data_IF_380747780368
#
_entry.id   IF_380747780368
#
_cell.length_a   1.000
_cell.length_b   1.000
_cell.length_c   1.000
_cell.angle_alpha   90.00
_cell.angle_beta   90.00
_cell.angle_gamma   90.00
#
_symmetry.space_group_name_H-M   'P 1'
#
loop_
_entity.id
_entity.type
_entity.pdbx_description
1 polymer ?
#
# COMPACT_ATOMS: atom_id res chain seq x y z
N UNK A 1 -22.79 -8.88 0.28
CA UNK A 1 -21.73 -9.61 0.56
C UNK A 1 -21.13 -9.33 1.79
N UNK A 2 -20.79 -10.79 2.02
CA UNK A 2 -19.47 -10.81 3.39
C UNK A 2 -19.02 -9.68 3.78
N UNK A 3 -18.02 -8.49 4.53
CA UNK A 3 -17.12 -7.72 4.39
C UNK A 3 -15.70 -8.03 5.13
N UNK A 4 -15.13 -8.08 3.43
CA UNK A 4 -13.88 -8.23 3.47
C UNK A 4 -13.49 -6.96 3.02
N UNK A 5 -11.57 -7.19 3.53
CA UNK A 5 -10.40 -6.54 3.71
C UNK A 5 -9.60 -6.88 2.47
N UNK A 6 -8.80 -5.98 1.70
CA UNK A 6 -7.44 -5.98 1.23
C UNK A 6 -6.00 -5.74 2.27
N UNK A 7 -5.60 -6.52 3.27
CA UNK A 7 -4.76 -6.35 4.21
C UNK A 7 -3.23 -6.13 3.35
N UNK A 8 -2.54 -5.20 3.23
CA UNK A 8 -1.75 -4.83 2.43
C UNK A 8 -0.32 -4.30 4.29
N UNK A 9 0.72 -5.57 3.77
CA UNK A 9 1.99 -5.71 5.08
C UNK A 9 3.41 -4.85 3.72
N UNK A 10 3.99 -3.93 4.03
CA UNK A 10 5.10 -3.48 3.58
C UNK A 10 6.15 -3.57 4.93
N UNK A 11 6.94 -5.02 4.09
CA UNK A 11 7.97 -4.98 5.34
C UNK A 11 9.23 -5.35 4.82
N UNK A 12 10.51 -5.56 5.83
CA UNK A 12 11.91 -5.99 5.22
C UNK A 12 12.22 -7.14 4.64
N UNK A 13 13.15 -7.53 3.20
CA UNK A 13 12.70 -9.07 2.82
C UNK A 13 13.17 -9.80 3.52
N UNK A 14 14.44 -9.70 4.72
CA UNK A 14 14.63 -10.91 5.43
C UNK A 14 13.45 -11.14 6.81
N UNK A 15 12.27 -10.40 7.13
CA UNK A 15 11.86 -10.59 7.61
C UNK A 15 10.03 -11.47 7.07
N UNK A 16 10.01 -10.99 5.60
CA UNK A 16 9.10 -11.65 4.78
C UNK A 16 8.48 -12.99 5.15
N UNK A 17 9.20 -14.39 5.39
CA UNK A 17 9.20 -15.74 5.56
C UNK A 17 8.22 -15.72 7.45
N UNK A 18 8.61 -14.58 8.10
CA UNK A 18 7.86 -14.65 9.36
C UNK A 18 6.43 -14.05 9.60
N UNK A 19 6.38 -13.03 8.51
CA UNK A 19 4.93 -12.45 8.49
C UNK A 19 4.18 -13.37 7.58
N UNK A 20 4.13 -14.10 6.43
CA UNK A 20 3.83 -15.31 5.72
C UNK A 20 3.60 -16.08 6.39
N UNK A 21 4.68 -16.64 7.74
CA UNK A 21 4.17 -17.70 8.57
C UNK A 21 3.08 -17.62 9.57
N UNK A 22 3.25 -16.20 10.19
CA UNK A 22 2.45 -15.54 11.08
C UNK A 22 1.01 -15.60 10.85
N UNK A 23 0.51 -15.01 9.13
CA UNK A 23 -0.84 -15.19 8.30
C UNK A 23 -1.11 -16.35 8.08
N UNK A 24 0.08 -17.44 7.85
CA UNK A 24 -0.54 -18.41 7.50
C UNK A 24 -1.34 -19.46 9.14
N UNK A 25 -0.22 -18.98 10.31
CA UNK A 25 -0.67 -19.93 11.33
C UNK A 25 -2.75 -19.17 11.77
N UNK A 26 -2.71 -18.16 11.52
CA UNK A 26 -3.78 -17.74 11.69
C UNK A 26 -5.01 -17.95 10.57
N UNK A 27 -4.87 -19.24 9.64
CA UNK A 27 -6.14 -19.41 8.42
C UNK A 27 -5.23 -18.48 7.33
N UNK A 28 -4.88 -17.87 7.22
CA UNK A 28 -4.60 -16.96 5.47
C UNK A 28 -3.44 -17.76 4.91
N UNK A 29 -4.36 -18.60 3.85
CA UNK A 29 -3.50 -18.95 3.06
C UNK A 29 -3.20 -18.86 1.68
N UNK A 30 -3.82 -17.79 1.18
CA UNK A 30 -3.90 -17.15 -0.06
C UNK A 30 -3.10 -15.65 0.03
N UNK A 31 -1.59 -15.63 0.14
CA UNK A 31 -1.04 -14.16 0.03
C UNK A 31 -0.29 -14.33 -1.49
N UNK A 32 -0.25 -12.89 -1.38
CA UNK A 32 0.56 -12.29 -3.07
C UNK A 32 1.46 -11.71 -2.69
N UNK A 33 2.84 -11.75 -3.24
CA UNK A 33 3.68 -11.12 -2.64
C UNK A 33 4.61 -10.55 -3.64
N UNK A 34 4.44 -9.54 -4.19
CA UNK A 34 5.81 -8.03 -4.55
C UNK A 34 6.90 -7.63 -4.27
N UNK A 35 8.03 -7.84 -5.03
CA UNK A 35 9.05 -7.17 -4.14
C UNK A 35 8.74 -5.54 -4.26
N UNK A 36 9.23 -4.42 -3.37
CA UNK A 36 9.24 -3.36 -3.51
C UNK A 36 10.51 -2.52 -2.85
N UNK A 37 10.13 -1.20 -3.26
CA UNK A 37 11.51 -0.42 -2.02
C UNK A 37 10.64 0.99 -1.33
N UNK A 38 10.89 0.97 -0.21
CA UNK A 38 10.85 2.40 0.30
C UNK A 38 11.42 3.84 -0.23
N UNK A 39 10.77 4.81 0.27
CA UNK A 39 11.22 6.53 0.11
C UNK A 39 11.55 7.35 1.19
N UNK A 40 11.00 6.55 2.38
CA UNK A 40 11.18 7.54 3.32
C UNK A 40 12.17 7.83 4.43
N UNK A 41 13.99 7.28 3.52
CA UNK A 41 14.71 7.46 4.12
C UNK A 41 15.69 7.87 2.74
N UNK A 42 16.91 8.97 3.85
CA UNK A 42 17.87 9.00 2.73
C UNK A 42 18.90 8.61 3.44
N UNK A 43 19.42 7.59 3.85
CA UNK A 43 20.46 7.02 4.12
C UNK A 43 21.96 7.24 3.31
N UNK A 44 23.17 7.55 4.07
CA UNK A 44 24.46 7.81 3.86
C UNK A 44 24.64 6.16 2.48
N UNK A 45 24.38 5.43 2.77
CA UNK A 45 24.15 4.07 1.86
C UNK A 45 23.55 4.55 0.71
N UNK A 46 22.02 5.07 1.02
CA UNK A 46 21.39 5.32 -0.52
C UNK A 46 22.60 5.92 -1.32
N UNK A 47 23.06 7.06 -1.25
CA UNK A 47 23.93 7.75 -1.32
C UNK A 47 24.74 7.34 -2.34
N UNK A 48 25.52 6.20 -1.14
CA UNK A 48 26.82 5.54 -2.22
C UNK A 48 26.14 4.47 -3.19
N UNK A 49 24.78 4.15 -2.88
CA UNK A 49 23.98 3.19 -4.12
C UNK A 49 23.85 1.55 -3.26
N UNK A 50 24.03 1.41 -1.79
CA UNK A 50 24.46 0.02 -1.00
C UNK A 50 23.35 0.35 -0.71
N UNK A 51 22.84 0.87 -0.21
CA UNK A 51 21.12 0.83 0.74
C UNK A 51 19.87 0.96 -0.17
N UNK A 52 19.59 -0.35 -1.27
CA UNK A 52 18.16 -0.38 -1.14
C UNK A 52 17.61 -1.89 -0.39
N UNK A 53 17.56 -1.34 0.40
CA UNK A 53 16.83 -2.26 1.40
C UNK A 53 15.38 -2.64 0.98
N UNK A 54 15.52 -3.54 -0.33
CA UNK A 54 14.68 -4.58 -0.85
C UNK A 54 13.43 -5.05 0.08
N UNK A 55 12.20 -4.46 0.05
CA UNK A 55 10.96 -4.85 0.93
C UNK A 55 9.78 -5.73 0.01
N UNK A 56 9.17 -6.09 0.73
CA UNK A 56 7.89 -7.15 -0.04
C UNK A 56 6.83 -6.13 0.49
N UNK A 57 5.96 -6.69 -0.35
CA UNK A 57 4.40 -5.62 -0.38
C UNK A 57 3.98 -7.24 -0.24
N UNK A 58 3.63 -7.59 0.60
CA UNK A 58 2.27 -8.99 1.08
C UNK A 58 0.96 -8.24 1.11
N UNK A 59 0.31 -9.44 0.29
CA UNK A 59 -1.42 -8.91 0.04
C UNK A 59 -2.07 -9.74 0.51
N UNK A 60 -3.10 -9.87 1.02
CA UNK A 60 -4.03 -11.02 1.45
C UNK A 60 -5.76 -10.57 1.89
N UNK A 61 -6.30 -11.41 1.19
CA UNK A 61 -7.68 -10.99 1.41
C UNK A 61 -8.42 -11.48 2.78
N UNK A 62 -8.99 -10.68 3.71
CA UNK A 62 -9.11 -10.99 4.97
C UNK A 62 -10.80 -10.69 5.61
N UNK A 63 -11.52 -11.43 6.28
CA UNK A 63 -12.53 -10.46 7.08
C UNK A 63 -12.47 -9.72 7.45
N UNK A 64 -13.06 -8.70 7.83
CA UNK A 64 -13.20 -7.63 8.86
C UNK A 64 -13.20 -8.13 10.26
N UNK A 65 -13.89 -9.15 10.05
CA UNK A 65 -13.99 -9.16 11.93
C UNK A 65 -12.25 -10.12 12.34
N UNK A 66 -11.93 -10.29 11.29
CA UNK A 66 -10.17 -10.94 12.22
C UNK A 66 -9.45 -10.06 11.77
N UNK A 67 -9.67 -8.49 11.14
CA UNK A 67 -8.61 -7.60 11.01
C UNK A 67 -7.73 -6.97 12.26
N UNK A 68 -8.94 -6.72 13.26
CA UNK A 68 -8.58 -6.20 15.14
C UNK A 68 -7.43 -7.28 15.96
N UNK A 69 -7.39 -8.59 15.06
CA UNK A 69 -6.70 -9.68 15.73
C UNK A 69 -5.17 -9.81 14.97
N UNK A 70 -5.29 -9.34 13.43
CA UNK A 70 -4.45 -9.49 12.47
C UNK A 70 -3.30 -7.91 13.27
N UNK A 71 -3.83 -7.45 13.16
CA UNK A 71 -2.92 -5.88 13.58
C UNK A 71 -2.80 -6.44 15.15
N UNK A 72 -3.60 -6.42 16.02
CA UNK A 72 -2.58 -6.70 17.33
C UNK A 72 -1.41 -7.74 17.27
N UNK A 73 -1.59 -8.79 16.62
CA UNK A 73 0.01 -10.00 16.27
C UNK A 73 0.89 -9.32 15.19
N UNK A 74 0.23 -8.34 14.74
CA UNK A 74 1.57 -7.46 13.73
C UNK A 74 2.42 -6.34 14.33
N UNK A 75 1.37 -6.14 15.79
CA UNK A 75 2.38 -5.17 16.85
C UNK A 75 2.75 -6.29 17.74
N UNK A 76 2.36 -7.01 18.25
CA UNK A 76 2.91 -7.89 19.87
C UNK A 76 3.99 -8.73 19.05
N UNK A 77 3.84 -9.30 17.94
CA UNK A 77 4.29 -10.43 18.00
C UNK A 77 5.50 -9.98 16.73
N UNK A 78 5.25 -8.88 16.11
CA UNK A 78 6.14 -9.12 14.92
C UNK A 78 6.48 -7.74 14.83
N UNK A 79 6.57 -6.81 15.99
CA UNK A 79 7.06 -5.52 16.25
C UNK A 79 7.07 -4.81 15.55
N UNK A 80 5.96 -4.03 14.70
CA UNK A 80 5.53 -3.55 13.15
C UNK A 80 5.69 -2.23 13.94
N UNK A 81 5.35 -1.66 14.67
CA UNK A 81 5.56 -0.18 15.01
C UNK A 81 7.17 0.20 15.68
N UNK A 82 8.01 -0.58 15.33
CA UNK A 82 9.69 -0.46 15.40
C UNK A 82 9.81 0.74 14.50
N UNK A 83 10.59 1.59 14.26
CA UNK A 83 10.60 2.12 12.66
C UNK A 83 11.47 1.43 12.20
N UNK A 84 11.02 1.05 10.83
CA UNK A 84 11.81 0.16 9.86
C UNK A 84 11.33 -1.43 10.01
N UNK A 85 10.19 -1.34 10.94
CA UNK A 85 10.18 -3.34 10.64
C UNK A 85 8.62 -3.34 9.84
N UNK A 86 7.67 -2.76 9.40
CA UNK A 86 7.22 -2.60 8.62
C UNK A 86 5.98 -1.75 8.96
N UNK A 87 4.99 -1.71 7.53
CA UNK A 87 4.10 -0.79 7.91
C UNK A 87 2.44 -1.87 7.18
N UNK A 88 1.73 -2.44 7.81
CA UNK A 88 0.41 -2.79 7.53
C UNK A 88 -0.82 -2.16 7.65
N UNK A 89 -1.56 -2.38 6.29
CA UNK A 89 -3.45 -1.38 6.25
C UNK A 89 -3.87 -2.17 5.70
N UNK A 90 -5.53 -2.03 5.88
CA UNK A 90 -6.52 -2.32 5.57
C UNK A 90 -7.22 -1.53 4.43
N UNK A 91 -8.00 -2.41 3.42
CA UNK A 91 -8.48 -1.35 2.29
C UNK A 91 -10.11 -2.65 2.12
N UNK A 92 -11.44 -1.54 2.31
CA UNK A 92 -12.23 -2.28 2.12
C UNK A 92 -12.35 -3.18 0.92
N UNK A 93 -12.92 -4.42 0.45
CA UNK A 93 -12.83 -5.09 -0.99
C UNK A 93 -14.67 -4.82 -1.30
N UNK A 94 -14.65 -3.87 -2.37
CA UNK A 94 -16.49 -3.78 -2.82
C UNK A 94 -16.86 -5.33 -3.23
N UNK A 95 -15.75 -5.74 -4.27
CA UNK A 95 -16.82 -7.41 -4.76
C UNK A 95 -15.57 -8.44 -4.75
N UNK A 96 -16.19 -9.41 -4.84
CA UNK A 96 -14.67 -10.49 -6.05
C UNK A 96 -15.85 -11.34 -6.91
N UNK A 97 -15.32 -11.45 -7.96
CA UNK A 97 -16.12 -11.76 -9.25
C UNK A 97 -15.55 -13.42 -8.99
N UNK A 98 -17.39 -14.08 -9.31
CA UNK A 98 -16.78 -15.60 -8.60
C UNK A 98 -16.95 -16.45 -7.89
N UNK A 99 -17.33 -17.29 -7.57
CA UNK A 99 -17.50 -17.83 -5.88
C UNK A 99 -16.19 -18.31 -5.71
N UNK A 100 -15.44 -19.37 -7.26
CA UNK A 100 -14.23 -20.00 -7.54
C UNK A 100 -13.33 -18.95 -6.80
N UNK A 101 -12.93 -18.12 -7.64
CA UNK A 101 -12.51 -16.88 -7.07
C UNK A 101 -12.27 -16.07 -5.33
N UNK A 102 -13.20 -17.05 -5.03
CA UNK A 102 -13.63 -15.92 -3.30
C UNK A 102 -12.97 -16.40 -2.44
N UNK A 103 -13.49 -18.12 -3.54
CA UNK A 103 -12.79 -19.38 -2.05
C UNK A 103 -11.40 -19.56 -1.86
N UNK A 104 -10.32 -19.23 -2.89
CA UNK A 104 -9.42 -19.59 -3.54
C UNK A 104 -8.79 -18.42 -2.35
N UNK A 105 -9.37 -16.90 -2.47
CA UNK A 105 -8.57 -16.16 -1.67
C UNK A 105 -8.77 -16.03 -0.43
N UNK A 106 -10.00 -16.84 0.15
CA UNK A 106 -10.34 -16.90 1.48
C UNK A 106 -10.01 -18.22 1.67
N UNK A 107 -9.01 -19.00 1.43
CA UNK A 107 -8.87 -20.51 1.53
C UNK A 107 -8.22 -20.25 3.05
N UNK A 108 -8.70 -21.34 3.85
CA UNK A 108 -8.01 -21.28 5.18
C UNK A 108 -8.57 -20.35 5.71
N UNK A 109 -9.58 -19.66 5.50
CA UNK A 109 -10.33 -18.59 6.38
C UNK A 109 -11.76 -18.88 6.93
N UNK A 110 -12.27 -18.92 8.32
CA UNK A 110 -13.60 -19.46 8.31
C UNK A 110 -14.36 -18.32 8.06
N UNK A 111 -15.39 -18.23 7.49
CA UNK A 111 -16.47 -17.34 7.09
C UNK A 111 -16.99 -16.73 8.26
N UNK A 112 -16.88 -15.13 8.36
CA UNK A 112 -17.52 -14.73 9.04
C UNK A 112 -19.04 -14.77 9.38
N UNK A 113 -19.15 -14.36 10.97
CA UNK A 113 -20.72 -15.46 11.30
C UNK A 113 -21.84 -14.37 11.07
N UNK A 114 -23.10 -15.21 10.23
CA UNK A 114 -24.15 -14.07 9.55
C UNK A 114 -24.57 -13.02 10.41
N UNK A 115 -24.12 -13.35 12.05
CA UNK A 115 -25.12 -13.06 13.31
C UNK A 115 -24.58 -11.33 13.14
N UNK A 116 -23.63 -11.09 13.08
CA UNK A 116 -23.56 -9.67 13.19
C UNK A 116 -23.73 -8.89 12.21
N UNK A 117 -25.35 -9.15 11.98
CA UNK A 117 -25.86 -7.66 10.92
C UNK A 117 -26.44 -7.45 12.39
N UNK A 118 -25.92 -6.39 12.57
CA UNK A 118 -26.11 -4.99 13.94
C UNK A 118 -24.86 -4.27 13.80
N UNK A 119 -23.80 -3.74 13.40
CA UNK A 119 -24.09 -2.15 13.70
C UNK A 119 -23.88 -1.79 12.42
N UNK A 120 -24.76 -0.67 12.21
CA UNK A 120 -24.22 0.38 10.92
C UNK A 120 -23.29 0.45 11.78
N UNK A 121 -22.19 0.65 11.18
CA UNK A 121 -20.55 0.94 11.65
C UNK A 121 -20.98 2.47 11.20
N UNK A 122 -21.07 2.87 12.32
CA UNK A 122 -20.98 4.91 12.00
C UNK A 122 -19.47 5.03 11.42
N UNK A 123 -19.74 5.59 10.19
CA UNK A 123 -18.58 5.87 9.53
C UNK A 123 -17.57 6.07 10.95
N UNK A 124 -16.84 5.43 10.47
CA UNK A 124 -15.37 5.39 11.50
C UNK A 124 -15.14 6.51 10.33
N UNK A 125 -14.76 8.07 11.19
CA UNK A 125 -13.74 9.00 10.36
C UNK A 125 -12.36 8.31 9.62
N UNK A 126 -12.36 8.12 8.34
CA UNK A 126 -11.73 7.38 8.11
C UNK A 126 -10.20 8.35 7.80
N UNK A 127 -9.65 7.97 8.58
CA UNK A 127 -8.22 9.19 9.14
C UNK A 127 -7.35 9.15 7.90
N UNK A 128 -7.31 7.96 6.95
CA UNK A 128 -6.03 7.46 6.49
C UNK A 128 -6.38 7.30 5.18
N UNK A 129 -5.29 7.80 3.90
CA UNK A 129 -5.67 7.48 2.63
C UNK A 129 -4.51 6.86 1.92
N UNK A 130 -4.72 6.16 1.19
CA UNK A 130 -3.79 5.47 0.51
C UNK A 130 -3.89 6.72 -1.05
N UNK A 131 -2.64 7.13 -1.46
CA UNK A 131 -2.30 7.77 -2.94
C UNK A 131 -2.03 6.86 -3.27
N UNK A 132 -2.52 6.59 -4.74
CA UNK A 132 -1.65 5.69 -5.76
C UNK A 132 -1.62 6.54 -6.95
N UNK A 133 0.00 6.51 -7.00
CA UNK A 133 0.50 7.68 -8.70
C UNK A 133 1.19 6.33 -9.20
N UNK A 134 0.80 6.14 -10.71
CA UNK A 134 1.16 5.54 -11.75
C UNK A 134 2.37 6.54 -12.43
N UNK A 135 3.24 6.30 -12.48
CA UNK A 135 4.23 7.31 -12.70
C UNK A 135 5.11 6.47 -14.46
N UNK A 136 5.58 7.31 -15.45
CA UNK A 136 6.84 6.51 -15.99
C UNK A 136 8.22 6.28 -15.06
N UNK A 137 8.37 4.88 -15.49
CA UNK A 137 9.64 4.34 -15.07
C UNK A 137 10.73 5.48 -14.87
N UNK A 138 11.43 5.92 -13.65
CA UNK A 138 12.30 6.68 -13.27
C UNK A 138 11.57 8.20 -13.21
N UNK A 139 10.39 8.21 -12.87
CA UNK A 139 10.17 9.23 -12.39
C UNK A 139 9.43 9.47 -10.83
N UNK A 140 10.14 8.40 -9.97
CA UNK A 140 9.33 8.53 -8.57
C UNK A 140 10.03 9.47 -7.63
N UNK A 141 11.26 9.91 -8.49
CA UNK A 141 11.73 10.99 -7.47
C UNK A 141 10.79 12.26 -7.32
N UNK A 142 10.68 12.80 -8.85
CA UNK A 142 10.03 13.55 -9.29
C UNK A 142 8.49 13.79 -8.55
N UNK A 143 7.88 12.58 -8.26
CA UNK A 143 6.89 12.49 -8.23
C UNK A 143 7.12 12.16 -6.33
N UNK A 144 7.80 12.08 -5.78
CA UNK A 144 7.78 12.06 -4.51
C UNK A 144 8.44 12.95 -3.91
N UNK A 145 9.21 13.85 -4.74
CA UNK A 145 9.48 15.39 -4.26
C UNK A 145 8.47 16.38 -4.33
N UNK A 146 7.62 16.33 -5.54
CA UNK A 146 6.19 16.66 -5.39
C UNK A 146 5.49 16.64 -3.86
N UNK A 147 5.20 15.10 -3.75
CA UNK A 147 4.17 14.85 -2.69
C UNK A 147 5.28 14.95 -1.61
N UNK A 148 6.18 15.30 -1.31
CA UNK A 148 7.08 15.68 0.18
C UNK A 148 6.98 17.11 0.72
N UNK A 149 6.96 18.29 -1.01
CA UNK A 149 7.15 19.41 -0.74
C UNK A 149 5.24 20.24 -0.30
N UNK A 150 4.47 18.73 -0.50
CA UNK A 150 3.12 19.19 0.34
C UNK A 150 2.81 18.30 1.76
N UNK A 151 4.04 17.53 2.18
CA UNK A 151 3.63 16.77 3.55
C UNK A 151 3.88 15.75 3.61
N UNK A 152 3.69 14.90 2.38
CA UNK A 152 4.02 13.35 2.36
C UNK A 152 4.77 12.93 2.97
N UNK A 153 5.76 11.86 3.45
CA UNK A 153 6.75 11.40 4.62
C UNK A 153 7.21 10.50 4.13
N UNK A 154 6.80 9.67 2.95
CA UNK A 154 7.27 8.69 1.97
C UNK A 154 6.51 7.83 1.07
N UNK A 155 7.02 6.92 0.83
CA UNK A 155 6.41 5.99 -0.05
C UNK A 155 7.20 4.66 -0.23
N UNK A 156 5.45 3.85 -1.05
CA UNK A 156 6.47 2.35 -1.47
C UNK A 156 6.08 2.44 -3.01
N UNK A 157 7.41 2.19 -3.53
CA UNK A 157 7.12 1.78 -5.43
C UNK A 157 7.09 0.07 -5.58
N UNK A 158 6.93 0.09 -6.50
CA UNK A 158 6.98 -1.20 -7.23
C UNK A 158 7.18 -1.26 -8.88
N UNK A 159 7.83 -2.25 -9.52
CA UNK A 159 7.50 -1.51 -10.76
C UNK A 159 6.33 -2.47 -11.55
N UNK A 160 6.01 -2.10 -12.71
CA UNK A 160 4.50 -2.23 -12.99
C UNK A 160 4.98 -2.14 -15.00
N UNK A 161 4.17 -2.32 -15.82
CA UNK A 161 4.01 -2.09 -16.84
C UNK A 161 2.56 -1.81 -17.58
N UNK A 162 2.74 -0.05 -18.57
CA UNK A 162 1.28 0.29 -18.64
C UNK A 162 0.78 -0.74 -20.04
N UNK A 163 -0.24 -0.68 -20.21
CA UNK A 163 -0.99 -0.99 -21.42
C UNK A 163 -1.10 -0.02 -22.55
N UNK A 164 -1.22 1.13 -21.94
CA UNK A 164 -1.94 2.12 -22.93
C UNK A 164 -0.78 2.86 -23.80
N UNK A 165 -0.68 3.04 -25.11
CA UNK A 165 0.39 3.27 -25.90
C UNK A 165 1.03 4.42 -25.09
N UNK A 166 2.32 4.64 -25.05
CA UNK A 166 3.32 5.94 -24.67
C UNK A 166 3.40 6.45 -25.60
N UNK A 167 3.29 8.18 -25.42
CA UNK A 167 3.77 8.88 -26.31
C UNK A 167 4.78 8.44 -27.23
N UNK A 168 5.81 7.67 -27.02
CA UNK A 168 7.27 7.54 -27.92
C UNK A 168 6.68 5.78 -28.37
N UNK A 169 5.75 5.55 -28.64
CA UNK A 169 5.33 3.84 -28.73
C UNK A 169 6.05 3.34 -29.51
N UNK A 170 6.64 4.17 -30.81
CA UNK A 170 7.55 3.63 -31.76
C UNK A 170 8.88 4.10 -32.09
N UNK A 171 9.97 3.68 -31.73
CA UNK A 171 11.16 3.65 -32.48
C UNK A 171 11.71 2.23 -33.21
N UNK A 172 11.84 2.70 -34.41
CA UNK A 172 12.59 1.15 -35.72
C UNK A 172 11.44 0.44 -35.71
N UNK A 173 10.36 -0.07 -35.72
CA UNK A 173 9.17 -0.98 -35.28
C UNK A 173 9.70 -1.81 -34.16
N UNK A 174 10.46 -1.38 -33.08
CA UNK A 174 10.34 -2.48 -31.83
C UNK A 174 9.29 -1.22 -31.34
N UNK A 175 8.86 -2.40 -30.29
CA UNK A 175 7.66 -1.87 -29.12
C UNK A 175 8.42 -1.26 -27.54
N UNK A 176 8.29 -0.38 -27.81
CA UNK A 176 9.41 0.75 -26.59
C UNK A 176 8.66 -0.19 -24.92
N UNK A 177 9.45 -1.12 -24.51
CA UNK A 177 8.22 -1.57 -23.19
C UNK A 177 7.99 -0.33 -22.25
N UNK A 178 6.31 -0.44 -22.34
CA UNK A 178 6.04 0.51 -21.51
C UNK A 178 5.63 0.31 -20.11
N UNK A 179 7.22 0.48 -19.71
CA UNK A 179 7.90 0.32 -18.00
C UNK A 179 7.22 1.31 -17.53
N UNK A 180 6.24 1.10 -16.00
CA UNK A 180 5.83 2.00 -15.21
C UNK A 180 6.00 1.68 -13.77
N UNK A 181 5.84 2.33 -12.72
CA UNK A 181 6.06 2.36 -11.35
C UNK A 181 4.80 2.84 -10.94
N UNK A 182 4.70 1.88 -9.86
CA UNK A 182 3.31 2.44 -9.02
C UNK A 182 3.76 2.90 -7.91
N UNK A 183 3.84 4.05 -7.14
CA UNK A 183 3.99 4.88 -6.00
C UNK A 183 2.28 5.00 -4.59
N UNK A 184 2.87 4.21 -4.08
CA UNK A 184 1.70 3.86 -3.01
C UNK A 184 2.61 5.06 -1.40
N UNK A 185 2.22 5.83 -1.75
CA UNK A 185 2.06 6.91 -0.72
C UNK A 185 0.71 7.00 0.33
N UNK A 186 1.03 6.40 1.46
CA UNK A 186 0.00 6.49 2.68
C UNK A 186 0.11 7.78 3.44
N UNK A 187 -0.70 8.57 3.81
CA UNK A 187 -1.64 9.87 4.03
C UNK A 187 -2.59 10.13 4.86
N UNK A 188 -2.18 11.11 5.94
CA UNK A 188 -4.06 11.54 6.69
C UNK A 188 -4.91 12.49 6.05
N UNK A 189 -6.20 11.70 5.79
CA UNK A 189 -7.47 11.67 4.77
C UNK A 189 -7.16 13.40 4.33
N UNK A 190 -6.83 14.53 5.68
CA UNK A 190 -7.01 15.80 5.48
C UNK A 190 -5.52 16.18 4.63
N UNK A 191 -4.58 15.50 4.38
CA UNK A 191 -2.96 15.87 3.62
C UNK A 191 -3.61 15.67 1.90
N UNK A 192 -4.61 14.41 2.18
CA UNK A 192 -4.68 14.01 1.08
C UNK A 192 -4.56 14.85 -0.46
N UNK A 193 -5.67 16.06 -0.50
CA UNK A 193 -5.71 16.49 -1.77
C UNK A 193 -4.92 17.38 -1.87
N UNK A 194 -4.02 17.75 -1.12
CA UNK A 194 -3.47 18.66 -1.60
C UNK A 194 -1.72 18.07 -1.81
N UNK A 195 -1.62 16.98 -1.17
CA UNK A 195 -0.51 15.76 -1.80
C UNK A 195 -1.11 15.74 -3.62
N UNK A 196 -2.10 15.28 -3.76
CA UNK A 196 -2.20 15.35 -5.11
C UNK A 196 -2.37 16.02 -6.02
N UNK A 197 -2.71 17.53 -5.35
CA UNK A 197 -2.55 18.71 -6.28
C UNK A 197 -0.90 18.89 -6.76
N UNK A 198 -0.31 18.86 -5.84
CA UNK A 198 1.13 18.93 -5.80
C UNK A 198 1.76 17.99 -7.04
N UNK A 199 1.30 17.10 -6.81
CA UNK A 199 2.02 15.58 -7.85
C UNK A 199 1.51 15.81 -9.04
N UNK A 200 -0.31 16.59 -9.57
CA UNK A 200 -0.63 16.42 -10.47
C UNK A 200 0.02 17.97 -11.17
N UNK A 201 0.16 18.99 -10.59
CA UNK A 201 0.65 20.21 -10.88
C UNK A 201 2.26 20.06 -11.63
N UNK A 202 3.62 19.09 -10.76
CA UNK A 202 4.88 19.14 -10.55
C UNK A 202 5.13 17.69 -11.70
N UNK A 203 4.36 16.58 -12.01
CA UNK A 203 4.74 15.27 -12.26
C UNK A 203 3.23 14.70 -13.20
N UNK A 204 2.28 15.13 -13.15
CA UNK A 204 0.75 15.14 -13.84
C UNK A 204 1.13 14.67 -14.97
N UNK A 205 -0.24 14.26 -16.34
CA UNK A 205 -0.16 13.76 -17.27
C UNK A 205 0.42 14.55 -18.43
N UNK A 206 0.39 16.31 -18.23
CA UNK A 206 0.98 17.13 -19.06
C UNK A 206 2.89 17.13 -18.92
N UNK A 207 3.27 16.16 -17.83
CA UNK A 207 4.63 16.57 -17.82
C UNK A 207 5.52 14.74 -18.46
N UNK A 208 6.79 14.62 -18.76
CA UNK A 208 7.65 13.68 -18.92
C UNK A 208 6.83 12.50 -17.96
N UNK A 209 6.67 12.61 -16.96
CA UNK A 209 6.38 12.00 -15.78
C UNK A 209 4.91 11.07 -16.13
N UNK A 210 3.98 11.86 -16.87
CA UNK A 210 2.94 11.32 -17.65
C UNK A 210 1.95 10.29 -16.47
N UNK A 211 2.19 10.96 -14.91
CA UNK A 211 1.44 10.18 -13.67
C UNK A 211 -0.08 10.75 -13.90
N UNK A 212 -0.28 9.32 -13.26
CA UNK A 212 -2.10 9.12 -13.06
C UNK A 212 -2.20 8.87 -11.41
N UNK A 213 -2.99 9.36 -11.04
CA UNK A 213 -3.32 9.17 -9.75
C UNK A 213 -5.03 9.20 -9.16
N UNK A 214 -4.90 8.30 -7.86
CA UNK A 214 -6.03 7.87 -7.35
C UNK A 214 -5.62 7.61 -6.08
N UNK A 215 -7.00 7.75 -5.36
CA UNK A 215 -6.54 7.64 -3.30
C UNK A 215 -7.87 6.73 -3.13
N UNK A 216 -7.01 5.62 -2.36
CA UNK A 216 -8.30 4.61 -1.73
C UNK A 216 -8.42 4.81 -0.46
N UNK A 217 -9.20 4.57 0.22
CA UNK A 217 -9.74 4.52 2.12
C UNK A 217 -9.04 3.87 2.25
N UNK A 218 -7.92 4.28 3.65
CA UNK A 218 -7.64 3.32 4.14
C UNK A 218 -8.18 3.09 5.56
N UNK A 219 -8.29 1.93 5.82
CA UNK A 219 -9.44 1.49 7.03
C UNK A 219 -9.06 1.67 8.45
N UNK A 220 -7.76 0.46 8.42
CA UNK A 220 -6.81 0.73 9.71
C UNK A 220 -5.29 0.53 9.30
N UNK A 221 -4.48 1.12 10.51
CA UNK A 221 -2.90 1.41 9.53
C UNK A 221 -2.13 1.04 11.16
N UNK A 222 -1.25 0.41 10.99
CA UNK A 222 -0.02 -0.06 11.98
C UNK A 222 1.36 0.33 11.60
N UNK A 223 2.57 0.90 12.14
CA UNK A 223 3.49 0.81 11.59
C UNK A 223 4.14 1.63 11.00
N UNK A 224 3.48 3.02 11.02
CA UNK A 224 3.88 4.57 10.82
C UNK A 224 3.53 5.56 11.42
N UNK A 225 3.91 5.14 13.27
CA UNK A 225 3.91 6.36 14.04
C UNK A 225 3.93 7.62 13.47
N UNK A 226 4.29 8.34 12.41
CA UNK A 226 4.80 9.16 11.89
C UNK A 226 3.91 9.73 11.21
N UNK A 227 2.96 8.94 10.85
CA UNK A 227 0.88 9.80 10.50
C UNK A 227 0.08 9.72 12.07
N UNK A 228 0.11 9.02 13.14
CA UNK A 228 -0.16 9.11 14.48
C UNK A 228 -0.75 10.43 14.75
N UNK A 229 -1.73 10.87 15.00
CA UNK A 229 -2.08 12.11 15.49
C UNK A 229 -1.58 12.19 16.88
N UNK A 230 -0.90 13.05 17.29
CA UNK A 230 -0.20 13.29 18.46
C UNK A 230 -1.29 13.52 19.61
N UNK A 231 -1.21 12.42 19.96
CA UNK A 231 -1.55 11.74 21.90
C UNK A 231 -1.63 13.01 22.24
N UNK A 232 -2.21 14.16 22.47
CA UNK A 232 -2.91 14.91 23.46
C UNK A 232 -3.33 14.25 24.69
N UNK A 233 -2.10 13.71 25.44
CA UNK A 233 -2.29 13.40 26.40
C UNK A 233 -1.08 14.01 27.29
N UNK A 234 -2.02 15.00 28.18
CA UNK A 234 -1.73 15.43 29.32
C UNK A 234 -0.28 16.13 29.42
#
# INVERSE_FOLDING_TARGET
MKDYRLLMCIVKRDQYESYLTMLQRIGIEAQFASLCHGTASKSVLDYLGIEKTEKVLLQAFVPSSTTKKIFKRLVDVMGIEVPGNGIAMSIHVGSVGGQSSFNYLTKGQQEPDETTSDEVKKMNDIMYSLIVAITAKGNTDTVMDAARSAGARGGTVINARGTAPGAKAKFFGLSISNEKEIVYILTLKSDKDKIMHAIMEKAGMHTDAQTVLFSLPVDSMVGLRSLAPENEDE
#
